data_IF_702568994469
#
_entry.id   IF_702568994469
#
_cell.length_a   1.000
_cell.length_b   1.000
_cell.length_c   1.000
_cell.angle_alpha   90.00
_cell.angle_beta   90.00
_cell.angle_gamma   90.00
#
_symmetry.space_group_name_H-M   'P 1'
#
loop_
_entity.id
_entity.type
_entity.pdbx_description
1 polymer ?
#
# COMPACT_ATOMS: atom_id res chain seq x y z
N UNK A 1 -28.95 -16.03 22.27
CA UNK A 1 -28.12 -14.99 21.64
C UNK A 1 -28.57 -14.54 20.25
N UNK A 2 -29.43 -13.74 20.40
CA UNK A 2 -29.57 -13.41 19.19
C UNK A 2 -28.67 -12.25 18.28
N UNK A 3 -28.07 -12.27 17.49
CA UNK A 3 -26.86 -11.79 17.14
C UNK A 3 -27.87 -10.67 16.14
N UNK A 4 -28.34 -9.63 16.42
CA UNK A 4 -28.78 -8.45 15.98
C UNK A 4 -28.55 -8.38 14.57
N UNK A 5 -29.70 -9.19 13.51
CA UNK A 5 -29.46 -8.80 12.00
C UNK A 5 -29.18 -7.93 11.49
N UNK A 6 -29.80 -7.09 11.99
CA UNK A 6 -29.92 -5.60 11.15
C UNK A 6 -28.44 -4.78 12.06
N UNK A 7 -27.79 -5.17 12.40
CA UNK A 7 -26.11 -4.91 13.12
C UNK A 7 -25.29 -5.80 11.87
N UNK A 8 -25.74 -6.44 11.75
CA UNK A 8 -24.84 -7.36 10.78
C UNK A 8 -24.79 -6.99 9.24
N UNK A 9 -26.28 -6.77 8.99
CA UNK A 9 -26.67 -6.02 7.51
C UNK A 9 -25.68 -4.73 7.30
N UNK A 10 -25.87 -3.86 8.87
CA UNK A 10 -25.24 -2.44 8.53
C UNK A 10 -23.96 -2.27 8.37
N UNK A 11 -23.19 -3.60 9.10
CA UNK A 11 -21.55 -4.00 8.93
C UNK A 11 -21.27 -4.12 7.68
N UNK A 12 -21.70 -5.51 6.82
CA UNK A 12 -21.65 -5.58 5.71
C UNK A 12 -21.58 -4.66 4.56
N UNK A 13 -22.71 -3.33 4.63
CA UNK A 13 -22.95 -2.31 4.01
C UNK A 13 -22.03 -1.27 4.46
N UNK A 14 -21.56 -1.77 5.51
CA UNK A 14 -20.18 -0.34 5.94
C UNK A 14 -18.56 -0.88 5.51
N UNK A 15 -18.47 -2.14 5.29
CA UNK A 15 -17.46 -2.88 5.13
C UNK A 15 -17.44 -2.62 3.17
N UNK A 16 -18.51 -3.04 2.04
CA UNK A 16 -18.19 -3.23 1.51
C UNK A 16 -18.35 -1.40 0.94
N UNK A 17 -19.12 -0.49 1.11
CA UNK A 17 -18.51 1.27 1.10
C UNK A 17 -16.92 1.45 1.18
N UNK A 18 -16.44 0.50 2.37
CA UNK A 18 -15.11 0.93 3.03
C UNK A 18 -14.29 0.50 1.13
N UNK A 19 -14.36 -0.94 0.85
CA UNK A 19 -14.03 -1.55 -0.12
C UNK A 19 -13.59 -0.68 -1.18
N UNK A 20 -15.49 -0.15 -1.51
CA UNK A 20 -15.36 0.28 -2.69
C UNK A 20 -14.31 1.55 -2.77
N UNK A 21 -14.35 2.40 -1.75
CA UNK A 21 -13.73 3.61 -1.68
C UNK A 21 -12.12 3.34 -1.46
N UNK A 22 -11.57 2.47 -0.94
CA UNK A 22 -9.91 2.52 -0.91
C UNK A 22 -9.63 1.49 -2.33
N UNK A 23 -10.87 1.71 -3.45
CA UNK A 23 -9.96 1.74 -5.20
C UNK A 23 -9.07 2.96 -5.41
N UNK A 24 -9.65 4.03 -4.79
CA UNK A 24 -9.26 5.84 -4.85
C UNK A 24 -7.96 6.03 -3.88
N UNK A 25 -7.41 5.21 -3.05
CA UNK A 25 -7.48 5.84 -2.39
C UNK A 25 -5.32 5.47 -2.49
N UNK A 26 -4.54 6.64 -2.81
CA UNK A 26 -3.10 6.56 -2.80
C UNK A 26 -2.17 5.00 -1.98
N UNK A 27 -1.32 4.76 -2.80
CA UNK A 27 -0.63 3.85 -2.30
C UNK A 27 -0.33 4.10 -0.79
N UNK A 28 0.13 4.82 -0.36
CA UNK A 28 0.71 5.87 0.83
C UNK A 28 -0.77 5.14 2.16
N UNK A 29 -1.52 5.76 1.95
CA UNK A 29 -2.45 5.78 2.37
C UNK A 29 -3.53 4.37 3.09
N UNK A 30 -3.51 3.85 1.71
CA UNK A 30 -3.78 2.49 1.86
C UNK A 30 -2.56 1.34 2.60
N UNK A 31 -1.13 1.23 2.39
CA UNK A 31 -0.24 0.93 3.62
C UNK A 31 -0.33 1.42 4.76
N UNK A 32 -0.78 2.36 5.48
CA UNK A 32 -1.78 2.51 6.89
C UNK A 32 -2.62 1.38 7.15
N UNK A 33 -3.34 1.26 6.24
CA UNK A 33 -4.71 0.71 6.56
C UNK A 33 -4.56 -1.12 5.63
N UNK A 34 -3.66 -1.81 6.14
CA UNK A 34 -4.02 -3.09 5.33
C UNK A 34 -4.93 -3.96 4.97
N UNK A 35 -5.61 -3.93 7.09
CA UNK A 35 -6.81 -4.72 7.51
C UNK A 35 -8.47 -4.10 5.86
N UNK A 36 -7.99 -3.11 5.49
CA UNK A 36 -8.94 -2.72 4.83
C UNK A 36 -9.06 -3.48 3.33
N UNK A 37 -7.85 -3.90 3.00
CA UNK A 37 -7.47 -4.90 1.72
C UNK A 37 -8.21 -6.14 2.16
N UNK A 38 -8.47 -6.93 0.81
CA UNK A 38 -8.77 -8.38 0.92
C UNK A 38 -7.61 -9.49 0.94
N UNK A 39 -7.23 -10.53 1.85
CA UNK A 39 -6.54 -11.38 2.25
C UNK A 39 -5.99 -11.80 0.57
N UNK A 40 -5.01 -11.92 0.56
CA UNK A 40 -4.81 -13.15 -0.94
C UNK A 40 -5.18 -14.05 -0.50
N UNK A 41 -5.72 -14.57 -1.95
CA UNK A 41 -6.11 -15.94 -2.27
C UNK A 41 -5.09 -17.01 -3.01
N UNK A 42 -4.42 -17.58 -2.89
CA UNK A 42 -3.85 -18.66 -3.44
C UNK A 42 -3.49 -20.06 -4.44
N UNK A 43 -5.43 -19.71 -4.34
CA UNK A 43 -5.55 -20.80 -5.54
C UNK A 43 -6.68 -20.25 -6.06
N UNK A 44 -6.06 -19.62 -7.71
CA UNK A 44 -7.23 -19.54 -8.88
C UNK A 44 -7.47 -18.74 -9.07
N UNK A 45 -7.09 -17.27 -7.99
CA UNK A 45 -7.56 -15.95 -8.48
C UNK A 45 -6.79 -14.98 -9.45
N UNK A 46 -7.36 -14.38 -10.10
CA UNK A 46 -6.75 -13.93 -11.78
C UNK A 46 -6.88 -12.19 -10.58
N UNK A 47 -5.58 -12.01 -10.39
CA UNK A 47 -4.87 -10.62 -10.15
C UNK A 47 -4.63 -9.30 -11.25
N UNK A 48 -4.62 -8.61 -11.09
CA UNK A 48 -4.11 -7.76 -12.66
C UNK A 48 -3.03 -6.60 -11.83
N UNK A 49 -2.31 -6.10 -12.76
CA UNK A 49 -1.32 -4.45 -12.16
C UNK A 49 -2.07 -3.81 -11.72
N UNK A 50 -1.51 -3.79 -10.52
CA UNK A 50 -2.27 -2.10 -9.40
C UNK A 50 -3.22 -2.74 -8.13
N UNK A 51 -3.54 -4.64 -8.39
CA UNK A 51 -4.08 -5.01 -8.20
C UNK A 51 -3.52 -4.77 -6.45
N UNK A 52 -4.19 -4.74 -5.12
CA UNK A 52 -4.02 -4.59 -4.22
C UNK A 52 -4.26 -5.64 -3.06
N UNK A 53 -3.62 -6.57 -2.51
CA UNK A 53 -3.62 -7.80 -1.58
C UNK A 53 -3.30 -7.58 -0.25
N UNK A 54 -3.91 -8.27 0.92
CA UNK A 54 -3.46 -8.00 2.42
C UNK A 54 -2.39 -9.66 2.36
N UNK A 55 -1.13 -9.90 2.87
CA UNK A 55 -0.36 -10.57 2.98
C UNK A 55 -0.24 -10.76 5.00
N UNK A 56 -0.32 -11.26 5.23
CA UNK A 56 0.09 -11.40 6.65
C UNK A 56 -0.69 -9.97 7.17
N UNK A 57 0.07 -9.48 7.76
CA UNK A 57 -0.60 -7.91 8.43
C UNK A 57 0.29 -6.74 7.50
N UNK A 58 0.91 -6.86 6.04
CA UNK A 58 1.35 -6.07 4.99
C UNK A 58 0.51 -6.11 3.62
N UNK A 59 0.46 -5.27 3.30
CA UNK A 59 0.03 -4.87 2.35
C UNK A 59 1.00 -5.21 1.00
N UNK A 60 0.41 -5.60 -0.45
CA UNK A 60 1.48 -5.59 -1.22
C UNK A 60 0.43 -5.56 -3.00
N UNK A 61 0.91 -5.15 -4.33
CA UNK A 61 1.14 -4.50 -5.45
C UNK A 61 0.93 -5.26 -6.32
N UNK A 62 0.62 -5.93 -7.06
CA UNK A 62 0.48 -6.89 -7.81
C UNK A 62 1.45 -5.82 -9.24
N UNK A 63 2.15 -6.31 -9.50
CA UNK A 63 3.12 -6.30 -10.43
C UNK A 63 3.16 -6.97 -11.82
N UNK A 64 2.09 -7.48 -12.26
CA UNK A 64 2.10 -8.45 -13.53
C UNK A 64 0.37 -9.29 -13.29
N UNK A 65 0.14 -8.84 -14.59
CA UNK A 65 -1.50 -10.02 -14.24
C UNK A 65 -1.30 -11.33 -13.80
N UNK A 66 -1.74 -11.96 -13.14
CA UNK A 66 -1.63 -13.67 -13.60
C UNK A 66 -2.76 -13.90 -12.55
N UNK A 67 -3.02 -15.35 -12.93
CA UNK A 67 -3.36 -16.08 -11.95
C UNK A 67 -3.06 -17.11 -10.65
N UNK A 68 -3.43 -16.76 -9.38
CA UNK A 68 -2.44 -17.39 -8.29
C UNK A 68 -2.03 -18.22 -7.99
N UNK A 69 -1.09 -19.02 -7.54
CA UNK A 69 -0.61 -20.23 -7.37
C UNK A 69 0.09 -19.63 -5.95
N UNK A 70 -0.16 -21.25 -5.11
CA UNK A 70 0.59 -21.42 -3.83
C UNK A 70 2.32 -21.37 -3.36
N UNK A 71 2.57 -21.37 -4.80
CA UNK A 71 4.05 -20.69 -4.85
C UNK A 71 4.51 -19.25 -5.30
N UNK A 72 3.36 -18.48 -5.58
CA UNK A 72 3.63 -17.26 -6.21
C UNK A 72 2.80 -16.66 -4.46
N UNK A 73 3.24 -16.80 -3.33
CA UNK A 73 2.27 -15.52 -2.50
C UNK A 73 3.53 -14.36 -2.38
N UNK A 74 2.50 -13.14 -2.35
CA UNK A 74 3.70 -12.05 -1.82
C UNK A 74 5.27 -11.96 -1.52
N UNK A 75 5.41 -12.24 -0.86
CA UNK A 75 6.42 -12.33 -0.06
C UNK A 75 7.52 -13.11 -0.86
N UNK A 76 7.03 -14.28 -1.53
CA UNK A 76 8.15 -14.86 -2.00
C UNK A 76 8.42 -15.18 -3.59
N UNK A 77 7.21 -14.53 -4.21
CA UNK A 77 7.42 -13.70 -5.64
C UNK A 77 7.34 -12.68 -6.38
N UNK A 78 8.67 -11.65 -6.12
CA UNK A 78 8.93 -10.60 -6.09
C UNK A 78 9.16 -9.77 -7.40
N UNK A 79 9.01 -10.90 -8.45
CA UNK A 79 8.41 -10.54 -9.65
C UNK A 79 6.89 -10.03 -9.98
N UNK A 80 6.15 -10.57 -9.23
CA UNK A 80 4.75 -10.43 -9.47
C UNK A 80 4.13 -9.80 -8.40
N UNK A 81 4.63 -9.36 -7.06
CA UNK A 81 4.06 -8.62 -6.01
C UNK A 81 5.20 -7.76 -5.49
N UNK A 82 4.55 -6.73 -5.48
CA UNK A 82 5.91 -5.29 -4.62
C UNK A 82 5.27 -5.05 -2.88
N UNK A 83 6.46 -4.93 -2.31
CA UNK A 83 5.56 -4.56 -0.58
C UNK A 83 5.71 -2.91 -0.83
N UNK A 84 3.96 -2.34 -0.63
CA UNK A 84 3.96 -1.18 -0.99
C UNK A 84 5.15 -0.26 0.33
N UNK A 85 5.07 -1.06 1.25
CA UNK A 85 6.27 -0.25 2.04
C UNK A 85 7.72 -0.34 2.54
N UNK A 86 8.19 -1.39 0.96
CA UNK A 86 9.41 -2.05 1.15
C UNK A 86 10.41 -0.72 0.81
N UNK A 87 11.48 -0.74 1.88
CA UNK A 87 12.57 0.49 1.64
C UNK A 87 12.85 -0.26 0.65
N UNK A 88 13.54 -0.85 -0.47
CA UNK A 88 14.19 -1.39 -0.94
C UNK A 88 13.52 -1.39 -2.50
N UNK A 89 12.26 -1.00 -2.75
CA UNK A 89 11.53 0.06 -3.97
C UNK A 89 12.80 0.66 -4.38
N UNK A 90 13.15 1.52 -5.29
CA UNK A 90 14.20 2.22 -5.55
C UNK A 90 13.25 3.45 -4.99
N UNK A 91 12.04 4.15 -5.49
CA UNK A 91 11.34 4.99 -5.29
C UNK A 91 9.97 4.43 -4.17
N UNK A 92 9.92 4.19 -3.01
CA UNK A 92 9.30 3.45 -2.55
C UNK A 92 7.99 4.53 -1.88
N UNK A 93 6.72 4.28 -2.19
CA UNK A 93 5.48 5.89 -1.75
C UNK A 93 5.58 6.35 -0.41
N UNK A 94 5.70 7.27 -0.37
CA UNK A 94 6.15 8.51 0.64
C UNK A 94 4.81 8.22 1.50
N UNK A 95 5.35 8.24 2.53
CA UNK A 95 4.46 7.93 3.66
C UNK A 95 4.65 8.93 5.25
N UNK A 96 4.04 9.83 5.20
CA UNK A 96 4.12 10.54 6.15
C UNK A 96 4.79 10.36 7.78
N UNK A 97 5.63 10.77 8.24
CA UNK A 97 6.11 10.42 9.14
C UNK A 97 5.62 10.60 10.82
N UNK A 98 5.68 10.15 11.92
CA UNK A 98 4.94 10.13 12.57
C UNK A 98 6.09 10.92 13.80
N UNK A 99 7.36 10.90 13.23
CA UNK A 99 8.33 11.93 13.86
C UNK A 99 9.75 11.53 14.02
N UNK A 100 10.67 11.99 14.76
CA UNK A 100 12.14 12.39 14.22
C UNK A 100 12.65 10.15 13.79
N UNK A 101 12.14 9.77 13.82
CA UNK A 101 12.22 8.51 14.07
C UNK A 101 12.46 7.60 12.64
N UNK A 102 11.38 8.19 11.93
CA UNK A 102 11.10 7.67 10.64
C UNK A 102 10.75 8.55 9.63
N UNK A 103 11.31 9.62 10.15
CA UNK A 103 11.73 10.75 9.27
C UNK A 103 12.60 10.36 8.28
N UNK A 104 12.39 10.88 6.87
CA UNK A 104 13.44 10.82 5.82
C UNK A 104 14.60 11.21 5.91
N UNK A 105 16.13 10.41 5.44
CA UNK A 105 17.53 10.98 5.75
C UNK A 105 17.55 12.19 4.19
N UNK A 106 18.39 12.89 3.84
CA UNK A 106 18.41 13.37 2.92
C UNK A 106 19.41 12.44 2.06
N UNK A 107 19.29 12.91 0.77
CA UNK A 107 19.29 11.64 -0.26
C UNK A 107 18.13 10.62 -0.59
N UNK A 108 17.62 10.76 0.90
CA UNK A 108 15.78 9.27 0.50
C UNK A 108 15.18 9.52 -0.57
N UNK A 109 14.89 8.29 -1.66
CA UNK A 109 14.11 8.82 -2.90
C UNK A 109 12.47 7.88 -2.37
N UNK A 110 11.44 8.83 -2.61
CA UNK A 110 10.46 8.49 -2.74
C UNK A 110 9.55 8.77 -4.21
N UNK A 111 8.06 8.00 -4.01
CA UNK A 111 7.52 8.37 -4.87
C UNK A 111 6.02 8.74 -4.40
N UNK A 112 5.50 10.00 -4.87
CA UNK A 112 4.55 10.70 -4.46
C UNK A 112 3.39 11.22 -5.66
N UNK A 113 2.54 11.06 -5.23
CA UNK A 113 1.62 11.30 -6.70
C UNK A 113 2.02 11.27 -8.25
N UNK A 114 2.65 10.40 -8.14
CA UNK A 114 2.78 10.09 -9.73
C UNK A 114 4.12 10.09 -10.52
N UNK A 115 4.87 10.70 -9.42
CA UNK A 115 6.07 11.51 -9.38
C UNK A 115 7.30 11.31 -8.59
N UNK A 116 8.82 11.07 -8.55
CA UNK A 116 9.73 10.39 -7.88
C UNK A 116 10.32 11.76 -7.41
N UNK A 117 10.90 11.77 -6.42
CA UNK A 117 11.13 12.74 -5.23
C UNK A 117 12.07 12.22 -4.51
N UNK A 118 13.35 13.10 -4.44
CA UNK A 118 14.48 13.00 -3.54
C UNK A 118 14.58 13.74 -2.62
N UNK A 119 14.90 13.74 -1.21
CA UNK A 119 14.76 14.77 -0.29
C UNK A 119 16.26 15.32 -0.25
N UNK A 120 16.08 16.79 0.21
CA UNK A 120 16.74 17.62 0.31
C UNK A 120 17.97 17.88 1.49
N UNK A 121 16.90 16.95 2.68
CA UNK A 121 17.33 17.53 3.92
C UNK A 121 17.31 16.00 4.73
N UNK A 122 18.41 16.13 6.17
CA UNK A 122 18.06 14.98 7.18
C UNK A 122 16.69 15.03 7.76
N UNK A 123 16.22 13.90 8.05
CA UNK A 123 14.82 14.28 9.19
C UNK A 123 14.15 15.04 8.36
N UNK A 124 14.11 14.54 7.35
CA UNK A 124 12.53 15.11 6.74
C UNK A 124 11.24 14.89 6.61
N UNK A 125 10.21 15.23 7.31
CA UNK A 125 8.91 14.75 7.63
C UNK A 125 7.72 15.52 6.93
N UNK A 126 8.26 16.04 5.84
CA UNK A 126 7.46 17.01 5.01
C UNK A 126 7.03 16.24 3.84
N UNK A 127 5.98 16.55 3.35
CA UNK A 127 5.02 15.80 1.91
C UNK A 127 6.10 16.28 0.84
N UNK A 128 6.68 15.41 0.30
CA UNK A 128 6.88 16.07 -1.58
C UNK A 128 6.15 16.89 -2.37
N UNK A 129 7.02 17.89 -2.96
CA UNK A 129 5.94 19.34 -3.43
C UNK A 129 5.65 20.49 -2.44
N UNK A 130 5.44 20.03 -1.08
CA UNK A 130 5.71 20.81 0.09
C UNK A 130 6.84 21.55 0.37
N UNK A 131 8.04 20.59 0.87
CA UNK A 131 9.30 21.76 1.23
C UNK A 131 10.38 20.20 1.14
N UNK A 132 11.37 20.61 1.33
CA UNK A 132 12.44 20.09 1.15
C UNK A 132 12.48 18.97 0.24
N UNK A 133 12.07 18.74 -0.81
CA UNK A 133 12.27 17.81 -1.92
C UNK A 133 12.43 18.26 -2.94
N UNK A 134 13.44 17.10 -4.15
CA UNK A 134 13.56 17.60 -5.32
C UNK A 134 12.90 16.69 -6.24
N UNK A 135 12.27 16.57 -6.91
CA UNK A 135 11.17 16.11 -8.28
C UNK A 135 12.25 15.51 -9.12
N UNK A 136 11.92 14.52 -9.58
CA UNK A 136 12.97 14.08 -10.63
C UNK A 136 12.08 13.08 -11.51
N UNK A 137 12.31 13.28 -12.82
CA UNK A 137 11.78 12.15 -13.89
C UNK A 137 12.29 10.86 -13.46
#
# INVERSE_FOLDING_TARGET
MQINMDALERARQTRRAITLYTRDVPDEQAAQMPSLFEKWGGSGMAYNVGDRVRYEDLLYKCLTDHTSQDSWAPDAAPSLWVRIDDPAIEWPQWRQPAGAHDAYAKWAKVSHNGKHWISDVDANVWEPGVSGWTEVE
#
